data_IF_084929206693
#
_entry.id   IF_084929206693
#
_cell.length_a   1.000
_cell.length_b   1.000
_cell.length_c   1.000
_cell.angle_alpha   90.00
_cell.angle_beta   90.00
_cell.angle_gamma   90.00
#
_symmetry.space_group_name_H-M   'P 1'
#
loop_
_entity.id
_entity.type
_entity.pdbx_description
1 polymer ?
#
# COMPACT_ATOMS: atom_id res chain seq x y z
N UNK A 1 -5.80 24.18 -48.30
CA UNK A 1 -5.20 22.78 -47.71
C UNK A 1 -6.16 21.76 -48.31
N UNK A 2 -6.47 20.63 -49.20
CA UNK A 2 -7.03 19.64 -49.40
C UNK A 2 -7.54 18.92 -47.87
N UNK A 3 -9.15 18.62 -47.72
CA UNK A 3 -9.45 17.46 -47.13
C UNK A 3 -8.79 16.49 -46.68
N UNK A 4 -7.99 15.60 -47.53
CA UNK A 4 -7.35 14.83 -47.71
C UNK A 4 -6.06 14.67 -46.73
N UNK A 5 -5.22 15.67 -47.32
CA UNK A 5 -4.14 15.88 -46.90
C UNK A 5 -4.21 16.64 -45.26
N UNK A 6 -5.38 17.17 -44.51
CA UNK A 6 -6.13 17.33 -43.23
C UNK A 6 -5.82 16.02 -42.61
N UNK A 7 -6.81 15.01 -42.83
CA UNK A 7 -7.22 13.98 -42.47
C UNK A 7 -5.85 12.78 -42.68
N UNK A 8 -5.05 13.11 -43.37
CA UNK A 8 -3.53 12.40 -43.13
C UNK A 8 -2.69 12.67 -42.55
N UNK A 9 -2.61 14.04 -42.29
CA UNK A 9 -2.15 14.96 -40.57
C UNK A 9 -2.46 14.37 -39.76
N UNK A 10 -4.12 14.41 -39.43
CA UNK A 10 -4.21 14.01 -37.58
C UNK A 10 -4.42 12.30 -37.90
N UNK A 11 -3.86 11.59 -39.41
CA UNK A 11 -3.85 10.12 -38.73
C UNK A 11 -2.66 10.17 -38.26
N UNK A 12 -1.04 10.72 -38.74
CA UNK A 12 0.11 10.70 -38.28
C UNK A 12 0.42 10.94 -36.83
N UNK A 13 -0.43 12.15 -36.74
CA UNK A 13 -0.30 12.57 -35.23
C UNK A 13 -0.72 11.82 -34.17
N UNK A 14 -2.30 11.05 -34.31
CA UNK A 14 -2.63 10.44 -33.86
C UNK A 14 -1.74 9.22 -33.57
N UNK A 15 -1.06 8.48 -34.17
CA UNK A 15 0.12 7.48 -34.37
C UNK A 15 1.18 7.82 -33.40
N UNK A 16 1.63 8.92 -33.64
CA UNK A 16 2.83 9.73 -32.74
C UNK A 16 2.73 9.69 -31.36
N UNK A 17 1.37 10.42 -31.08
CA UNK A 17 0.96 10.09 -29.99
C UNK A 17 0.82 9.07 -28.94
N UNK A 18 0.11 7.91 -29.50
CA UNK A 18 -0.28 7.33 -29.22
C UNK A 18 0.98 6.18 -28.99
N UNK A 19 2.02 6.07 -29.55
CA UNK A 19 2.77 5.23 -29.26
C UNK A 19 4.07 5.88 -28.65
N UNK A 20 4.25 6.79 -28.97
CA UNK A 20 5.33 8.29 -27.97
C UNK A 20 4.38 7.80 -26.63
N UNK A 21 3.79 7.89 -26.02
CA UNK A 21 2.86 7.71 -24.68
C UNK A 21 3.05 6.41 -23.73
N UNK A 22 3.72 5.58 -24.45
CA UNK A 22 4.01 3.89 -23.93
C UNK A 22 5.65 4.08 -23.66
N UNK A 23 6.42 4.63 -24.59
CA UNK A 23 7.94 4.94 -23.78
C UNK A 23 7.92 5.84 -22.75
N UNK A 24 7.43 6.40 -22.63
CA UNK A 24 7.25 8.18 -21.98
C UNK A 24 7.29 7.30 -20.40
N UNK A 25 6.54 6.13 -20.04
CA UNK A 25 6.33 5.42 -18.69
C UNK A 25 8.06 4.77 -18.82
N UNK A 26 8.76 4.63 -19.43
CA UNK A 26 9.76 3.85 -19.60
C UNK A 26 11.10 4.78 -19.32
N UNK A 27 10.79 6.39 -19.47
CA UNK A 27 11.90 7.05 -19.77
C UNK A 27 11.31 8.43 -19.02
N UNK A 28 11.28 8.28 -17.98
CA UNK A 28 11.04 9.88 -16.72
C UNK A 28 11.45 11.14 -17.51
N UNK A 29 12.90 11.02 -17.91
CA UNK A 29 12.86 12.78 -18.09
C UNK A 29 12.34 13.18 -19.47
N UNK A 30 11.82 12.41 -19.99
CA UNK A 30 10.69 12.74 -21.23
C UNK A 30 9.34 12.85 -21.29
N UNK A 31 8.60 12.19 -19.58
CA UNK A 31 7.47 12.29 -19.51
C UNK A 31 6.33 13.54 -19.84
N UNK A 32 7.02 14.03 -18.95
CA UNK A 32 5.92 15.65 -19.05
C UNK A 32 6.08 16.57 -20.64
N UNK A 33 6.93 16.29 -21.62
CA UNK A 33 7.16 16.35 -22.62
C UNK A 33 6.16 15.91 -23.73
N UNK A 34 6.26 14.77 -23.45
CA UNK A 34 5.43 13.73 -24.59
C UNK A 34 3.55 13.86 -23.88
N UNK A 35 3.52 14.22 -22.54
CA UNK A 35 2.40 14.41 -21.88
C UNK A 35 1.72 15.81 -22.33
N UNK A 36 2.79 16.76 -22.74
CA UNK A 36 2.21 18.10 -23.28
C UNK A 36 1.64 17.77 -24.58
N UNK A 37 2.56 17.19 -25.45
CA UNK A 37 2.43 16.99 -26.97
C UNK A 37 0.87 16.18 -26.90
N UNK A 38 1.06 15.23 -26.47
CA UNK A 38 -0.59 14.18 -26.47
C UNK A 38 -1.37 14.70 -25.82
N UNK A 39 -1.52 16.01 -25.11
CA UNK A 39 -2.60 16.78 -24.88
C UNK A 39 -2.92 17.39 -25.78
N UNK A 40 -1.77 17.87 -26.41
CA UNK A 40 -2.31 19.09 -27.77
C UNK A 40 -2.40 18.58 -28.83
N UNK A 41 -2.12 17.13 -29.26
CA UNK A 41 -2.70 16.44 -30.37
C UNK A 41 -4.40 16.07 -29.60
N UNK A 42 -4.50 15.72 -28.76
CA UNK A 42 -5.56 15.16 -28.15
C UNK A 42 -6.60 16.57 -28.11
N UNK A 43 -6.26 18.06 -28.08
CA UNK A 43 -7.58 18.90 -28.29
C UNK A 43 -7.51 18.90 -29.51
N UNK A 44 -6.62 19.04 -30.39
CA UNK A 44 -6.81 19.22 -31.48
C UNK A 44 -7.67 17.82 -32.58
N UNK A 45 -7.56 16.79 -31.89
CA UNK A 45 -8.32 15.73 -32.85
C UNK A 45 -9.81 15.76 -31.80
N UNK A 46 -10.25 16.31 -30.66
CA UNK A 46 -11.31 16.52 -30.52
C UNK A 46 -11.90 17.52 -31.51
N UNK A 47 -11.21 18.69 -31.71
CA UNK A 47 -11.61 19.48 -32.90
C UNK A 47 -12.22 19.13 -34.10
N UNK A 48 -10.93 18.18 -34.93
CA UNK A 48 -10.81 17.90 -35.95
C UNK A 48 -11.57 16.71 -36.63
N UNK A 49 -11.41 15.41 -35.31
CA UNK A 49 -11.65 14.15 -35.69
C UNK A 49 -11.98 13.25 -34.76
N UNK A 50 -13.49 13.88 -33.93
CA UNK A 50 -13.35 13.23 -32.33
C UNK A 50 -12.95 11.89 -32.19
N UNK A 51 -13.92 10.53 -33.18
CA UNK A 51 -13.71 9.40 -33.38
C UNK A 51 -11.78 8.95 -33.05
N UNK A 52 -11.30 10.12 -33.58
CA UNK A 52 -9.98 9.30 -33.48
C UNK A 52 -9.17 10.10 -32.16
N UNK A 53 -9.73 10.70 -31.47
CA UNK A 53 -9.50 11.62 -30.13
C UNK A 53 -10.33 10.69 -28.87
N UNK A 54 -11.12 9.81 -28.92
CA UNK A 54 -11.73 8.99 -28.64
C UNK A 54 -10.48 7.74 -28.46
N UNK A 55 -9.96 7.14 -29.26
CA UNK A 55 -9.27 6.00 -29.51
C UNK A 55 -8.21 6.42 -28.88
N UNK A 56 -7.41 7.77 -29.21
CA UNK A 56 -6.87 8.28 -28.11
C UNK A 56 -6.55 7.88 -27.10
N UNK A 57 -7.76 7.72 -26.46
CA UNK A 57 -8.05 8.11 -24.96
C UNK A 57 -7.86 6.85 -24.65
N UNK A 58 -8.90 5.86 -25.56
CA UNK A 58 -8.77 4.51 -25.17
C UNK A 58 -7.29 4.02 -25.07
N UNK A 59 -6.23 3.90 -26.26
CA UNK A 59 -5.46 3.44 -26.68
C UNK A 59 -3.87 3.97 -26.09
N UNK A 60 -4.06 5.14 -25.50
CA UNK A 60 -2.79 6.16 -25.06
C UNK A 60 -2.61 5.04 -23.49
N UNK A 61 -1.18 5.42 -23.21
CA UNK A 61 -0.46 4.89 -21.82
C UNK A 61 -1.18 6.02 -21.12
N UNK A 62 -1.25 6.83 -20.97
CA UNK A 62 -1.75 7.86 -20.34
C UNK A 62 -3.30 7.49 -19.41
N UNK A 63 -4.20 7.01 -20.15
CA UNK A 63 -5.39 6.44 -19.64
C UNK A 63 -5.54 5.45 -19.47
N UNK A 64 -5.01 4.39 -20.14
CA UNK A 64 -4.44 2.77 -20.14
C UNK A 64 -3.99 2.23 -18.78
N UNK A 65 -2.66 2.83 -18.46
CA UNK A 65 -1.91 2.85 -17.16
C UNK A 65 -2.84 2.66 -15.90
N UNK A 66 -3.51 4.13 -16.03
CA UNK A 66 -4.27 4.60 -14.37
C UNK A 66 -5.44 3.36 -14.47
N UNK A 67 -6.26 3.45 -15.60
CA UNK A 67 -7.26 2.12 -15.46
C UNK A 67 -6.56 0.53 -15.21
N UNK A 68 -5.78 0.23 -16.15
CA UNK A 68 -4.96 -1.17 -15.16
C UNK A 68 -4.82 -0.89 -13.76
N UNK A 69 -4.11 -0.22 -13.28
CA UNK A 69 -4.02 -0.15 -11.79
C UNK A 69 -5.09 0.26 -11.01
N UNK A 70 -6.13 1.19 -11.74
CA UNK A 70 -7.50 0.84 -10.52
C UNK A 70 -7.89 -0.36 -10.50
N UNK A 71 -8.03 -1.35 -11.79
CA UNK A 71 -8.60 -2.55 -11.77
C UNK A 71 -7.62 -3.61 -10.72
N UNK A 72 -6.51 -3.31 -10.83
CA UNK A 72 -5.36 -4.05 -10.12
C UNK A 72 -5.78 -3.79 -8.44
N UNK A 73 -5.93 -2.54 -8.09
CA UNK A 73 -6.13 -2.32 -6.74
C UNK A 73 -7.64 -2.71 -6.39
N UNK A 74 -8.72 -3.23 -7.59
CA UNK A 74 -9.61 -3.22 -7.31
C UNK A 74 -9.70 -4.69 -6.81
N UNK A 75 -9.27 -5.70 -7.77
CA UNK A 75 -8.93 -7.15 -7.91
C UNK A 75 -8.54 -7.12 -6.66
N UNK A 76 -7.25 -6.65 -6.07
CA UNK A 76 -6.55 -7.09 -4.82
C UNK A 76 -7.16 -6.53 -3.57
N UNK A 77 -8.56 -5.46 -3.59
CA UNK A 77 -9.04 -5.31 -2.54
C UNK A 77 -10.38 -6.46 -2.42
N UNK A 78 -10.90 -6.91 -3.33
CA UNK A 78 -11.66 -8.21 -3.28
C UNK A 78 -11.63 -9.50 -3.59
N UNK A 79 -9.97 -9.91 -3.24
CA UNK A 79 -9.26 -10.85 -3.16
C UNK A 79 -8.68 -10.75 -1.69
N UNK A 80 -8.64 -10.11 -0.85
CA UNK A 80 -7.93 -9.75 0.23
C UNK A 80 -6.77 -9.25 0.06
N UNK A 81 -6.14 -9.39 -0.92
CA UNK A 81 -4.66 -8.98 -0.95
C UNK A 81 -3.86 -7.22 -1.56
N UNK A 82 -4.90 -6.52 -1.40
CA UNK A 82 -4.73 -5.15 -1.57
C UNK A 82 -3.73 -4.48 -0.29
N UNK A 83 -2.65 -3.84 -0.98
CA UNK A 83 -1.44 -3.16 -0.95
C UNK A 83 -1.66 -1.42 -0.96
N UNK A 84 -2.31 -0.30 -0.54
CA UNK A 84 -1.38 0.85 -0.79
C UNK A 84 0.11 1.13 -1.10
N UNK A 85 0.25 1.32 -2.38
CA UNK A 85 1.47 1.94 -2.45
C UNK A 85 1.98 3.36 -2.57
N UNK A 86 3.32 3.67 -1.65
CA UNK A 86 3.70 4.83 -1.49
C UNK A 86 5.23 5.27 -2.07
N UNK A 87 5.47 6.19 -2.14
CA UNK A 87 6.90 6.81 -2.61
C UNK A 87 7.71 7.53 -1.02
N UNK A 88 8.55 6.74 -1.15
CA UNK A 88 10.27 7.12 -0.51
C UNK A 88 10.55 5.81 0.29
N UNK A 89 11.71 6.09 1.26
CA UNK A 89 12.54 5.20 1.86
C UNK A 89 11.17 4.16 2.83
N UNK A 90 12.03 3.21 3.13
CA UNK A 90 11.24 2.22 3.68
C UNK A 90 11.30 2.39 4.99
N UNK A 91 10.70 3.21 5.65
CA UNK A 91 10.08 3.44 6.80
C UNK A 91 9.39 2.34 7.41
N UNK A 92 9.96 1.71 8.83
CA UNK A 92 9.35 0.68 9.47
C UNK A 92 7.66 0.97 10.02
N UNK A 93 6.78 2.00 10.01
CA UNK A 93 5.58 1.89 9.80
C UNK A 93 4.98 1.92 8.59
N UNK A 94 5.67 1.87 7.38
CA UNK A 94 5.22 1.43 6.12
C UNK A 94 4.97 -0.23 5.96
N UNK A 95 5.30 -0.71 6.61
CA UNK A 95 4.98 -2.17 7.30
C UNK A 95 3.95 -2.58 8.14
N UNK A 96 3.05 -1.35 8.66
CA UNK A 96 2.17 -1.69 9.50
C UNK A 96 0.65 -1.23 8.32
N UNK A 97 0.04 -2.21 9.17
CA UNK A 97 -1.40 -1.98 8.20
C UNK A 97 -2.31 -0.38 8.41
N UNK A 98 -2.50 -0.04 7.56
CA UNK A 98 -3.27 0.88 7.40
C UNK A 98 -4.03 1.68 8.45
N UNK A 99 -4.17 2.30 9.62
CA UNK A 99 -5.17 2.54 10.81
C UNK A 99 -6.44 2.86 10.05
N UNK A 100 -6.39 3.86 9.07
CA UNK A 100 -7.78 4.30 8.98
C UNK A 100 -8.39 2.87 7.46
N UNK A 101 -7.72 2.33 6.74
CA UNK A 101 -8.49 1.68 5.82
C UNK A 101 -8.12 0.33 5.88
N UNK A 102 -7.42 -0.03 6.85
CA UNK A 102 -7.18 -1.49 7.01
C UNK A 102 -6.36 -2.14 6.02
N UNK A 103 -5.47 -1.54 5.27
CA UNK A 103 -4.90 -2.34 4.39
C UNK A 103 -3.06 -1.67 4.62
N UNK A 104 -2.07 -3.28 3.91
CA UNK A 104 -0.79 -3.22 4.66
C UNK A 104 -0.32 -1.81 2.87
N UNK A 105 0.49 -1.52 3.56
CA UNK A 105 1.12 -0.47 2.83
C UNK A 105 2.42 -1.21 1.87
N UNK A 106 2.85 -0.52 1.36
CA UNK A 106 4.29 -0.86 0.67
C UNK A 106 4.75 0.52 -0.22
N UNK A 107 5.83 0.54 -0.48
CA UNK A 107 7.14 1.45 -0.65
C UNK A 107 7.92 0.89 -1.85
N UNK A 108 7.54 1.50 -3.32
CA UNK A 108 8.72 1.69 -4.20
C UNK A 108 10.17 1.92 -3.88
N UNK A 109 10.27 2.21 -2.73
CA UNK A 109 11.91 2.35 -2.29
C UNK A 109 12.19 3.65 -2.35
N UNK A 110 13.64 3.20 -2.81
CA UNK A 110 14.42 4.61 -2.94
C UNK A 110 14.33 5.63 -4.47
N UNK A 111 13.15 4.27 -5.01
CA UNK A 111 13.13 4.26 -6.63
C UNK A 111 12.41 5.10 -7.01
N UNK A 112 12.61 6.65 -7.51
CA UNK A 112 11.06 7.14 -7.92
C UNK A 112 11.04 7.38 -9.70
N UNK A 113 10.23 7.42 -10.29
CA UNK A 113 9.95 6.96 -11.53
C UNK A 113 9.51 8.17 -12.02
N UNK A 114 8.55 8.95 -11.54
CA UNK A 114 7.76 10.25 -11.53
C UNK A 114 6.29 9.53 -12.26
N UNK A 115 6.21 8.12 -12.38
CA UNK A 115 4.84 8.22 -13.13
C UNK A 115 4.00 7.24 -12.01
N UNK A 116 4.25 7.59 -10.27
CA UNK A 116 3.47 7.30 -9.35
C UNK A 116 2.39 7.51 -9.28
N UNK A 117 2.13 8.80 -9.96
CA UNK A 117 0.34 9.63 -9.80
C UNK A 117 -0.02 8.38 -10.56
N UNK A 118 0.05 7.76 -12.20
CA UNK A 118 -0.30 7.32 -12.47
C UNK A 118 -1.01 5.44 -12.45
N UNK A 119 0.24 5.45 -11.58
CA UNK A 119 0.30 3.67 -10.91
C UNK A 119 -0.36 3.41 -9.28
N UNK A 120 0.61 4.16 -9.11
CA UNK A 120 -0.20 3.96 -6.75
C UNK A 120 -1.02 4.93 -6.92
N UNK A 121 -1.64 6.02 -7.71
CA UNK A 121 -3.09 6.73 -7.02
C UNK A 121 -3.68 6.27 -7.67
N UNK A 122 -4.08 6.10 -8.77
CA UNK A 122 -5.16 4.98 -9.17
C UNK A 122 -5.45 3.93 -8.32
N UNK A 123 -4.23 2.98 -8.57
CA UNK A 123 -4.42 1.91 -7.03
C UNK A 123 -5.44 2.28 -5.99
N UNK A 124 -4.81 3.19 -5.23
CA UNK A 124 -4.86 3.83 -3.97
C UNK A 124 -6.15 3.96 -3.86
N UNK A 125 -6.42 4.70 -5.09
CA UNK A 125 -7.83 5.39 -4.81
C UNK A 125 -8.70 4.34 -5.10
N UNK A 126 -8.62 3.06 -5.69
CA UNK A 126 -9.83 1.87 -5.73
C UNK A 126 -9.68 1.34 -4.41
N UNK A 127 -8.82 1.13 -3.31
CA UNK A 127 -8.42 0.48 -3.02
C UNK A 127 -9.51 0.89 -1.50
N UNK A 128 -9.43 2.45 -1.24
CA UNK A 128 -10.05 3.48 -0.81
C UNK A 128 -11.58 3.52 -1.26
N UNK A 129 -11.76 3.72 -2.39
CA UNK A 129 -12.94 3.90 -2.80
C UNK A 129 -13.67 2.30 -2.44
N UNK A 130 -13.10 0.88 -2.35
CA UNK A 130 -14.16 0.05 -1.91
C UNK A 130 -14.02 -0.19 -0.93
N UNK A 131 -12.94 0.20 0.35
CA UNK A 131 -13.13 0.69 1.74
C UNK A 131 -13.84 1.26 2.29
N UNK A 132 -14.50 2.43 1.46
CA UNK A 132 -15.16 3.31 1.86
C UNK A 132 -16.85 3.08 1.82
N UNK A 133 -16.68 1.97 0.44
CA UNK A 133 -18.46 0.95 0.50
C UNK A 133 -18.61 0.10 0.58
N UNK A 134 -17.46 -1.15 0.95
CA UNK A 134 -17.87 -2.20 1.61
C UNK A 134 -17.07 -2.48 2.95
N UNK A 135 -16.76 -1.67 3.57
CA UNK A 135 -15.72 -1.75 4.95
C UNK A 135 -14.11 -2.35 4.30
N UNK A 136 -13.46 -2.90 5.45
CA UNK A 136 -12.14 -3.13 5.15
C UNK A 136 -12.26 -4.41 4.40
N UNK A 137 -11.27 -4.79 3.55
CA UNK A 137 -10.76 -5.93 2.91
C UNK A 137 -10.78 -7.42 3.99
N UNK A 138 -11.27 -8.51 3.00
CA UNK A 138 -11.00 -9.62 3.84
C UNK A 138 -9.67 -9.91 4.55
N UNK A 139 -9.61 -11.05 5.43
CA UNK A 139 -7.91 -11.64 5.57
C UNK A 139 -7.35 -10.24 6.32
N UNK A 140 -7.71 -9.05 7.20
CA UNK A 140 -7.41 -8.11 7.93
C UNK A 140 -7.86 -8.03 9.26
N UNK A 141 -6.82 -7.35 9.77
CA UNK A 141 -7.11 -6.71 11.83
C UNK A 141 -8.29 -5.88 11.26
N UNK A 142 -9.66 -6.17 11.86
CA UNK A 142 -10.86 -5.17 11.71
C UNK A 142 -11.14 -4.39 13.23
N UNK A 143 -10.42 -4.47 14.56
CA UNK A 143 -10.74 -4.58 15.64
C UNK A 143 -10.26 -2.99 15.91
N UNK A 144 -9.97 -2.96 17.09
CA UNK A 144 -9.14 -1.66 18.04
C UNK A 144 -8.00 -1.68 17.56
N UNK A 145 -7.26 -0.30 17.29
CA UNK A 145 -6.06 0.01 16.56
C UNK A 145 -5.54 1.16 17.15
N UNK A 146 -5.29 0.81 18.81
CA UNK A 146 -4.04 2.03 19.20
C UNK A 146 -3.17 2.69 18.13
N UNK A 147 -2.83 3.52 18.39
CA UNK A 147 -1.78 4.55 17.91
C UNK A 147 -0.62 4.41 18.92
N UNK A 148 0.64 4.49 19.18
CA UNK A 148 2.03 4.41 19.30
C UNK A 148 1.68 5.09 20.71
N UNK A 149 1.16 6.56 21.15
CA UNK A 149 1.19 6.97 22.23
C UNK A 149 -0.03 5.93 23.09
N UNK A 150 -1.14 6.23 22.79
CA UNK A 150 -2.31 5.11 23.58
C UNK A 150 -1.80 3.71 23.73
N UNK A 151 -0.59 2.86 22.56
CA UNK A 151 0.02 1.87 23.00
C UNK A 151 0.33 1.60 24.20
N UNK A 152 1.41 2.81 24.23
CA UNK A 152 2.39 2.95 24.83
C UNK A 152 1.89 3.09 26.95
N UNK A 153 0.63 3.86 26.37
CA UNK A 153 -0.26 4.31 27.92
C UNK A 153 -0.74 2.96 28.46
N UNK A 154 -1.48 1.78 27.06
CA UNK A 154 -1.98 0.66 27.67
C UNK A 154 -0.59 -0.24 28.45
N UNK A 155 0.34 -0.32 27.51
CA UNK A 155 1.40 -1.04 27.96
C UNK A 155 2.22 -0.38 29.95
N UNK A 156 2.18 0.73 29.89
CA UNK A 156 1.98 1.13 31.37
C UNK A 156 0.83 0.91 32.09
N UNK A 157 0.34 1.02 31.65
CA UNK A 157 -1.18 1.22 33.11
C UNK A 157 -1.63 -0.68 33.20
N UNK A 158 -1.09 -1.14 32.42
CA UNK A 158 -2.42 -2.77 32.37
C UNK A 158 -1.12 -3.80 31.86
N UNK A 159 0.29 -3.32 31.72
CA UNK A 159 1.37 -4.51 31.01
C UNK A 159 2.23 -5.46 31.90
N UNK A 160 1.67 -6.97 31.84
CA UNK A 160 2.37 -7.50 32.90
C UNK A 160 3.42 -8.01 32.32
N UNK A 161 4.94 -8.42 33.02
CA UNK A 161 6.10 -8.66 32.24
C UNK A 161 5.90 -10.46 32.17
N UNK A 162 6.13 -10.96 31.17
CA UNK A 162 5.64 -12.33 30.77
C UNK A 162 7.04 -12.83 30.13
N UNK A 163 7.44 -14.68 30.36
CA UNK A 163 8.70 -14.67 29.93
C UNK A 163 8.29 -15.25 28.77
N UNK A 164 8.56 -15.67 27.51
CA UNK A 164 8.53 -15.52 25.97
C UNK A 164 9.21 -17.16 25.89
N UNK A 165 8.83 -18.48 25.18
CA UNK A 165 9.14 -19.40 24.60
C UNK A 165 9.00 -19.08 23.12
N UNK A 166 10.09 -19.61 22.67
CA UNK A 166 10.44 -19.30 21.21
C UNK A 166 9.86 -21.16 20.33
N UNK A 167 9.30 -21.05 19.07
CA UNK A 167 8.87 -21.66 18.47
C UNK A 167 9.19 -21.67 16.77
N UNK A 168 9.21 -22.64 16.20
CA UNK A 168 9.27 -22.48 14.78
C UNK A 168 8.08 -21.46 14.10
N UNK A 169 7.19 -20.89 14.49
CA UNK A 169 6.28 -20.16 13.97
C UNK A 169 6.53 -18.91 13.98
N UNK A 170 7.05 -18.53 15.65
CA UNK A 170 7.18 -17.49 16.08
C UNK A 170 7.57 -17.58 17.89
N UNK A 171 6.67 -17.13 18.54
CA UNK A 171 6.83 -16.62 20.08
C UNK A 171 5.38 -17.23 20.94
N UNK A 172 5.73 -17.80 22.09
CA UNK A 172 4.37 -18.29 22.50
C UNK A 172 4.59 -17.77 24.25
N UNK A 173 3.85 -17.55 24.99
CA UNK A 173 3.86 -16.59 26.19
C UNK A 173 2.29 -16.84 27.26
N UNK A 174 2.76 -17.61 28.49
CA UNK A 174 1.77 -17.46 28.94
C UNK A 174 1.21 -15.92 29.98
N UNK A 175 -0.25 -15.74 29.44
CA UNK A 175 -0.33 -14.32 29.90
C UNK A 175 -1.84 -14.66 30.60
N UNK A 176 -2.26 -14.40 32.34
CA UNK A 176 -3.54 -14.96 32.88
C UNK A 176 -4.07 -16.00 32.34
N UNK A 177 -2.79 -17.30 32.74
CA UNK A 177 -3.22 -18.50 32.51
C UNK A 177 -3.85 -18.79 31.49
N UNK A 178 -3.68 -18.21 30.47
CA UNK A 178 -3.94 -18.50 28.92
C UNK A 178 -2.63 -18.33 27.96
N UNK A 179 -2.38 -19.27 27.33
CA UNK A 179 -1.45 -19.09 26.59
C UNK A 179 -1.86 -18.43 25.14
N UNK A 180 -1.06 -17.59 24.81
CA UNK A 180 -1.02 -16.79 23.43
C UNK A 180 0.59 -17.20 22.56
N UNK A 181 -0.17 -16.63 21.11
CA UNK A 181 1.03 -17.29 20.19
C UNK A 181 1.15 -15.99 19.58
N UNK A 182 1.98 -15.51 19.11
CA UNK A 182 2.70 -14.20 18.21
C UNK A 182 3.89 -14.81 17.02
N UNK A 183 2.90 -15.17 15.96
CA UNK A 183 3.52 -15.54 14.48
C UNK A 183 4.38 -15.03 14.00
N UNK A 184 5.63 -14.78 13.19
CA UNK A 184 6.24 -14.54 12.89
C UNK A 184 5.90 -14.94 11.08
N UNK A 185 5.15 -15.05 10.69
CA UNK A 185 4.51 -15.38 9.41
C UNK A 185 3.60 -14.39 8.68
N UNK A 186 4.49 -13.39 8.28
CA UNK A 186 4.65 -12.38 7.54
C UNK A 186 5.45 -11.49 6.79
N UNK A 187 5.91 -11.64 5.81
CA UNK A 187 7.07 -10.63 5.24
C UNK A 187 6.63 -9.59 4.98
N UNK A 188 5.67 -9.14 5.57
CA UNK A 188 4.93 -7.68 6.09
C UNK A 188 5.44 -6.73 6.85
N UNK A 189 5.43 -7.71 7.86
CA UNK A 189 5.69 -7.23 9.63
C UNK A 189 6.74 -6.90 9.80
N UNK A 190 7.10 -6.91 10.91
CA UNK A 190 8.85 -6.75 10.89
C UNK A 190 8.72 -8.00 11.87
N UNK A 191 10.30 -8.96 11.12
CA UNK A 191 10.02 -10.32 11.78
C UNK A 191 10.33 -9.70 13.39
N UNK A 192 10.14 -10.97 14.18
CA UNK A 192 10.08 -11.13 15.46
C UNK A 192 12.01 -11.48 15.79
N UNK A 193 12.91 -10.68 16.57
CA UNK A 193 13.94 -10.76 16.91
C UNK A 193 14.68 -12.06 17.43
N UNK A 194 15.23 -12.56 16.96
CA UNK A 194 15.49 -14.00 17.01
C UNK A 194 16.56 -14.00 18.99
N UNK A 195 16.47 -12.69 19.18
CA UNK A 195 16.99 -12.99 20.51
C UNK A 195 15.82 -12.49 22.17
N UNK A 196 14.71 -12.66 21.52
CA UNK A 196 13.32 -12.15 22.53
C UNK A 196 13.38 -13.19 23.48
N UNK A 197 13.46 -13.16 24.75
CA UNK A 197 13.52 -13.85 26.41
C UNK A 197 12.43 -13.68 26.80
N UNK A 198 12.12 -12.20 26.36
CA UNK A 198 10.76 -11.63 27.76
C UNK A 198 10.09 -10.18 27.26
N UNK A 199 9.13 -9.99 27.36
CA UNK A 199 8.78 -8.70 27.51
C UNK A 199 7.56 -8.11 28.47
N UNK A 200 6.55 -7.36 28.11
CA UNK A 200 5.71 -6.97 28.91
C UNK A 200 4.81 -6.98 27.52
N UNK A 201 3.54 -7.30 27.99
CA UNK A 201 2.30 -8.08 27.82
C UNK A 201 1.04 -7.20 27.97
N UNK A 202 -0.34 -7.20 27.16
CA UNK A 202 -1.59 -6.77 27.52
C UNK A 202 -2.66 -7.40 26.37
N UNK A 203 -3.43 -7.54 26.94
CA UNK A 203 -4.82 -8.14 26.15
C UNK A 203 -5.94 -7.08 26.24
N UNK A 204 -6.08 -6.69 25.25
CA UNK A 204 -7.11 -5.38 24.99
C UNK A 204 -8.66 -5.78 24.80
N UNK A 205 -9.57 -6.68 25.35
CA UNK A 205 -11.00 -7.15 25.39
C UNK A 205 -10.29 -8.72 24.43
N UNK A 206 -11.33 -8.68 23.69
CA UNK A 206 -10.94 -10.27 22.79
C UNK A 206 -10.27 -10.15 21.54
N UNK A 207 -9.82 -8.73 21.33
CA UNK A 207 -9.82 -8.37 20.20
C UNK A 207 -8.15 -8.14 20.02
N UNK A 208 -7.40 -7.90 20.82
CA UNK A 208 -6.15 -7.03 20.68
C UNK A 208 -4.68 -7.78 21.87
N UNK A 209 -4.08 -8.37 21.04
CA UNK A 209 -2.92 -8.27 21.38
C UNK A 209 -1.31 -7.38 21.55
N UNK A 210 -0.91 -6.78 22.52
CA UNK A 210 0.15 -5.71 22.27
C UNK A 210 0.81 -6.45 23.23
N UNK A 211 2.55 -6.75 22.98
CA UNK A 211 3.59 -7.31 23.01
C UNK A 211 5.05 -6.25 22.61
N UNK A 212 5.32 -5.70 24.25
CA UNK A 212 6.71 -4.86 24.03
C UNK A 212 7.92 -5.84 24.04
N UNK A 213 9.12 -6.10 23.29
CA UNK A 213 9.89 -7.05 23.47
C UNK A 213 10.94 -6.40 24.41
N UNK A 214 11.53 -6.81 25.44
CA UNK A 214 12.87 -6.47 26.28
C UNK A 214 14.22 -6.34 25.01
N UNK A 215 14.35 -7.00 24.11
CA UNK A 215 15.19 -6.92 23.37
C UNK A 215 15.84 -5.46 22.62
N UNK A 216 17.33 -5.15 22.32
CA UNK A 216 17.99 -4.08 22.00
C UNK A 216 16.69 -3.82 21.02
N UNK A 217 16.23 -4.28 20.38
CA UNK A 217 15.55 -3.98 19.24
C UNK A 217 14.13 -3.22 20.18
N UNK A 218 13.85 -2.43 20.50
CA UNK A 218 13.06 -1.86 21.44
C UNK A 218 11.30 -1.06 20.81
N UNK A 219 10.98 -2.81 20.29
CA UNK A 219 9.23 -2.56 19.03
C UNK A 219 8.29 -3.72 19.97
N UNK A 220 7.44 -2.43 19.67
CA UNK A 220 6.01 -2.94 20.29
C UNK A 220 5.14 -3.43 19.16
N UNK A 221 4.83 -4.61 19.57
CA UNK A 221 4.19 -5.88 18.10
C UNK A 221 2.50 -5.09 18.79
N UNK A 222 1.61 -4.95 17.66
CA UNK A 222 -0.12 -5.45 17.70
C UNK A 222 -0.66 -6.45 17.14
N UNK A 223 -1.08 -7.38 17.69
CA UNK A 223 -1.57 -8.81 17.13
C UNK A 223 -2.70 -9.03 17.51
N UNK A 224 -3.24 -9.44 16.07
CA UNK A 224 -4.85 -10.03 16.64
C UNK A 224 -4.99 -11.18 17.37
N UNK A 225 -5.06 -10.86 18.60
CA UNK A 225 -5.11 -11.65 19.29
C UNK A 225 -5.95 -13.42 18.88
N UNK A 226 -7.07 -13.65 18.09
CA UNK A 226 -7.46 -14.43 17.81
C UNK A 226 -6.36 -15.64 16.90
N UNK A 227 -5.78 -14.85 15.97
CA UNK A 227 -4.98 -15.45 14.56
C UNK A 227 -3.51 -15.51 15.17
N UNK A 228 -3.28 -14.49 16.34
CA UNK A 228 -1.44 -14.28 16.45
C UNK A 228 -0.70 -13.78 15.40
N UNK A 229 -1.47 -12.96 14.07
CA UNK A 229 -0.27 -12.30 13.45
C UNK A 229 -0.53 -10.59 13.60
N UNK A 230 0.52 -10.64 13.46
CA UNK A 230 1.09 -9.11 13.63
C UNK A 230 0.20 -8.11 12.63
N UNK A 231 -0.28 -7.05 13.23
CA UNK A 231 -0.70 -6.23 11.95
C UNK A 231 0.05 -4.59 11.94
N UNK A 232 0.63 -4.28 13.12
CA UNK A 232 1.55 -3.56 12.92
C UNK A 232 2.72 -3.25 14.44
N UNK A 233 3.64 -2.77 14.34
CA UNK A 233 4.56 -2.73 14.97
C UNK A 233 5.01 -0.95 15.19
N UNK A 234 5.88 -0.43 16.46
CA UNK A 234 6.29 0.79 16.76
C UNK A 234 7.49 0.52 17.24
N UNK A 235 8.09 1.43 16.45
CA UNK A 235 9.94 1.24 17.33
C UNK A 235 10.07 2.75 18.35
N UNK A 236 10.69 2.41 19.36
CA UNK A 236 11.15 3.10 20.08
C UNK A 236 12.39 3.81 19.57
N UNK A 237 12.26 5.32 19.01
CA UNK A 237 13.79 6.50 18.93
C UNK A 237 13.87 6.33 17.95
N UNK A 238 13.08 6.57 16.52
CA UNK A 238 13.68 6.51 15.43
C UNK A 238 12.93 8.57 15.24
N UNK A 239 13.98 9.58 15.67
CA UNK A 239 13.89 10.55 15.43
C UNK A 239 14.99 10.99 15.37
#
# INVERSE_FOLDING_TARGET
MSDRRRKNIYRKLFWIACLTSWPAFLLFEIAYVVAIFWLIVFILLIRHDRRRAWRLLFFSAWILVPVINFMIGTIGYFSGRATTLTVGYPLPELFNLDPQYRVWRSTSGCIVYGHEPFTHGPRNAAIHLWTNLFGYQRNVYHGYYPDEIKTQELLDQQGKAVTVHRTDEGIDFLYNEKNYQIHNSDYRALALPDTILSGRAVVVGDELLIFKSDSVTNCTYLTDNKTGVIFACYRDGYF
#
